data_IF_587652687643
#
_entry.id   IF_587652687643
#
_cell.length_a   1.000
_cell.length_b   1.000
_cell.length_c   1.000
_cell.angle_alpha   90.00
_cell.angle_beta   90.00
_cell.angle_gamma   90.00
#
_symmetry.space_group_name_H-M   'P 1'
#
loop_
_entity.id
_entity.type
_entity.pdbx_description
1 polymer ?
#
# COMPACT_ATOMS: atom_id res chain seq x y z
N UNK A 1 -28.08 -1.56 17.25
CA UNK A 1 -28.00 -2.18 15.63
C UNK A 1 -26.24 -1.37 15.37
N UNK A 2 -25.28 -1.83 14.74
CA UNK A 2 -24.27 -1.38 14.99
C UNK A 2 -24.44 -0.70 13.57
N UNK A 3 -24.31 1.03 13.43
CA UNK A 3 -24.07 1.10 12.02
C UNK A 3 -22.74 0.88 11.23
N UNK A 4 -23.08 0.08 10.87
CA UNK A 4 -22.52 -0.85 9.83
C UNK A 4 -21.46 -0.07 8.99
N UNK A 5 -20.73 1.07 9.37
CA UNK A 5 -19.51 1.98 8.56
C UNK A 5 -18.42 1.30 8.28
N UNK A 6 -18.23 1.18 6.96
CA UNK A 6 -17.28 0.49 6.70
C UNK A 6 -15.93 1.04 7.33
N UNK A 7 -15.31 -0.23 7.60
CA UNK A 7 -13.99 0.43 8.43
C UNK A 7 -12.57 0.12 7.57
N UNK A 8 -11.98 0.93 7.24
CA UNK A 8 -10.55 0.98 6.45
C UNK A 8 -9.43 1.20 6.57
N UNK A 9 -8.36 -0.05 7.03
CA UNK A 9 -7.10 -0.07 7.53
C UNK A 9 -6.15 0.58 6.42
N UNK A 10 -5.32 1.91 6.76
CA UNK A 10 -4.52 2.35 5.40
C UNK A 10 -3.24 2.18 5.98
N UNK A 11 -2.28 1.17 5.50
CA UNK A 11 -1.43 1.07 5.59
C UNK A 11 -0.21 1.90 4.41
N UNK A 12 0.99 2.83 4.82
CA UNK A 12 1.40 3.59 4.23
C UNK A 12 2.93 4.24 5.38
N UNK A 13 3.38 4.50 4.33
CA UNK A 13 4.56 5.28 4.40
C UNK A 13 4.54 7.01 4.88
N UNK A 14 5.49 7.34 5.97
CA UNK A 14 5.57 8.79 6.78
C UNK A 14 5.76 9.26 6.12
N UNK A 15 5.89 9.71 5.23
CA UNK A 15 6.46 10.73 3.87
C UNK A 15 5.41 10.84 3.22
N UNK A 16 4.15 10.02 2.84
CA UNK A 16 2.95 9.96 2.60
C UNK A 16 1.71 10.20 3.33
N UNK A 17 1.70 10.74 4.52
CA UNK A 17 1.06 10.56 5.62
C UNK A 17 0.12 12.10 5.41
N UNK A 18 0.54 13.32 4.94
CA UNK A 18 0.05 14.28 4.35
C UNK A 18 -1.24 13.78 3.37
N UNK A 19 -0.94 13.42 2.37
CA UNK A 19 -1.82 12.96 1.31
C UNK A 19 -3.06 12.14 1.66
N UNK A 20 -2.49 10.63 2.70
CA UNK A 20 -3.21 9.39 3.26
C UNK A 20 -4.22 10.12 4.39
N UNK A 21 -4.20 11.54 5.17
CA UNK A 21 -4.85 11.99 6.01
C UNK A 21 -5.91 13.06 5.56
N UNK A 22 -5.46 13.32 4.62
CA UNK A 22 -6.51 14.12 3.53
C UNK A 22 -7.37 13.17 2.64
N UNK A 23 -6.79 12.18 2.24
CA UNK A 23 -7.52 11.01 1.58
C UNK A 23 -8.75 10.46 3.05
N UNK A 24 -8.16 10.07 4.17
CA UNK A 24 -9.24 9.95 5.39
C UNK A 24 -10.04 10.79 6.13
N UNK A 25 -9.95 12.09 5.71
CA UNK A 25 -10.60 13.20 6.13
C UNK A 25 -12.07 13.33 5.13
N UNK A 26 -11.38 13.13 3.98
CA UNK A 26 -12.43 13.18 2.43
C UNK A 26 -13.09 11.79 2.64
N UNK A 27 -12.74 10.77 3.22
CA UNK A 27 -13.88 9.30 3.10
C UNK A 27 -14.38 9.44 4.78
N UNK A 28 -14.25 10.08 5.65
CA UNK A 28 -14.96 10.22 7.02
C UNK A 28 -16.43 11.26 6.49
N UNK A 29 -16.12 12.17 5.53
CA UNK A 29 -17.29 12.54 5.07
C UNK A 29 -18.20 11.80 4.51
N UNK A 30 -18.18 11.00 3.91
CA UNK A 30 -18.90 9.85 3.06
C UNK A 30 -18.86 8.87 4.31
N UNK A 31 -18.67 8.60 5.56
CA UNK A 31 -19.39 7.96 6.52
C UNK A 31 -18.32 6.67 6.52
N UNK A 32 -17.10 6.35 5.88
CA UNK A 32 -16.18 5.42 6.07
C UNK A 32 -14.90 5.95 7.40
N UNK A 33 -15.16 4.84 8.38
CA UNK A 33 -14.17 5.28 9.03
C UNK A 33 -12.78 4.06 9.01
N UNK A 34 -12.07 5.00 9.48
CA UNK A 34 -10.51 5.24 8.68
C UNK A 34 -9.50 4.87 9.74
N UNK A 35 -8.57 4.33 9.81
CA UNK A 35 -7.12 3.88 10.43
C UNK A 35 -5.98 4.22 9.83
N UNK A 36 -4.77 5.06 9.87
CA UNK A 36 -3.68 5.16 9.57
C UNK A 36 -2.98 4.95 10.04
N UNK A 37 -1.73 3.47 9.95
CA UNK A 37 -0.40 2.85 10.31
C UNK A 37 0.52 3.24 9.22
N UNK A 38 2.07 3.28 10.11
CA UNK A 38 3.16 3.17 9.51
C UNK A 38 3.45 1.42 9.38
N UNK A 39 3.59 1.44 7.89
CA UNK A 39 3.91 -0.09 7.91
C UNK A 39 5.01 -0.44 8.33
N UNK A 40 6.14 0.01 8.60
CA UNK A 40 7.52 -0.01 8.81
C UNK A 40 7.01 -0.43 10.25
N UNK A 41 6.82 0.33 11.01
CA UNK A 41 6.64 -0.18 12.85
C UNK A 41 6.47 -1.71 12.53
N UNK A 42 5.31 -2.50 11.49
CA UNK A 42 5.04 -3.25 11.67
C UNK A 42 5.68 -4.80 10.71
N UNK A 43 6.54 -4.08 10.48
CA UNK A 43 7.63 -5.74 9.49
C UNK A 43 9.17 -5.10 9.94
N UNK A 44 9.67 -6.24 9.11
CA UNK A 44 11.26 -6.58 9.89
C UNK A 44 12.03 -6.33 9.04
N UNK A 45 13.20 -5.66 8.67
CA UNK A 45 14.46 -5.44 7.86
C UNK A 45 14.98 -6.90 7.74
N UNK A 46 15.56 -7.10 6.19
CA UNK A 46 15.99 -8.23 5.30
C UNK A 46 16.64 -8.86 6.81
N UNK A 47 17.90 -8.04 7.00
CA UNK A 47 18.60 -9.05 8.31
C UNK A 47 18.28 -9.09 9.23
N UNK A 48 17.20 -8.64 9.65
CA UNK A 48 16.32 -8.99 11.41
C UNK A 48 16.85 -9.92 11.80
N UNK A 49 17.45 -10.40 12.45
CA UNK A 49 17.79 -11.68 13.43
C UNK A 49 17.27 -11.93 14.64
N UNK A 50 16.68 -10.39 15.14
CA UNK A 50 16.20 -10.76 16.10
C UNK A 50 15.03 -11.30 16.07
N UNK A 51 14.45 -12.71 16.92
CA UNK A 51 12.92 -13.12 16.79
C UNK A 51 11.89 -12.73 17.63
N UNK A 52 12.62 -12.12 19.21
CA UNK A 52 12.01 -11.62 20.10
C UNK A 52 10.82 -10.31 19.00
N UNK A 53 12.26 -9.39 18.59
CA UNK A 53 10.88 -8.36 17.96
C UNK A 53 9.96 -8.49 16.69
N UNK A 54 10.59 -9.60 16.12
CA UNK A 54 9.88 -9.81 15.16
C UNK A 54 8.03 -10.24 15.44
N UNK A 55 8.57 -11.31 17.02
CA UNK A 55 6.84 -11.67 17.74
C UNK A 55 6.41 -10.00 18.12
N UNK A 56 6.74 -9.87 18.72
CA UNK A 56 6.50 -8.20 19.38
C UNK A 56 5.58 -7.51 17.87
N UNK A 57 6.66 -7.63 16.80
CA UNK A 57 5.58 -6.71 15.99
C UNK A 57 4.21 -7.12 15.43
N UNK A 58 4.60 -9.15 15.52
CA UNK A 58 3.71 -9.49 14.80
C UNK A 58 2.44 -9.45 16.07
N UNK A 59 2.84 -9.33 17.46
CA UNK A 59 1.49 -9.28 17.95
C UNK A 59 1.03 -7.76 18.12
N UNK A 60 2.09 -7.16 17.73
CA UNK A 60 1.00 -5.39 17.61
C UNK A 60 0.59 -5.03 16.72
N UNK A 61 0.70 -5.75 15.42
CA UNK A 61 -0.13 -5.70 14.24
C UNK A 61 -1.85 -6.30 14.59
N UNK A 62 -1.33 -8.04 15.57
CA UNK A 62 -2.69 -8.09 15.73
C UNK A 62 -3.52 -7.43 16.22
N UNK A 63 -2.78 -6.72 17.31
CA UNK A 63 -3.24 -5.87 18.40
C UNK A 63 -3.87 -4.66 17.58
N UNK A 64 -4.18 -4.04 17.01
CA UNK A 64 -4.61 -3.53 15.49
C UNK A 64 -5.50 -3.82 15.26
N UNK A 65 -5.50 -5.06 14.46
CA UNK A 65 -6.37 -6.11 13.99
C UNK A 65 -7.47 -6.01 14.93
N UNK A 66 -7.33 -6.16 15.90
CA UNK A 66 -8.42 -6.90 16.36
C UNK A 66 -8.96 -5.53 17.04
N UNK A 67 -8.18 -4.78 17.46
CA UNK A 67 -9.19 -3.29 18.35
C UNK A 67 -9.77 -2.51 16.97
N UNK A 68 -9.40 -2.28 16.17
CA UNK A 68 -10.17 -1.81 14.83
C UNK A 68 -10.99 -2.35 14.08
N UNK A 69 -10.79 -3.53 13.54
CA UNK A 69 -11.52 -4.93 13.38
C UNK A 69 -11.83 -4.49 12.22
N UNK A 70 -10.93 -3.52 10.87
CA UNK A 70 -10.77 -3.25 9.83
C UNK A 70 -11.64 -4.84 8.54
N UNK A 71 -12.94 -3.50 7.87
CA UNK A 71 -13.51 -4.71 6.91
C UNK A 71 -12.59 -4.63 5.98
N UNK A 72 -11.69 -4.06 5.23
CA UNK A 72 -10.77 -3.85 4.42
C UNK A 72 -9.36 -2.91 4.81
N UNK A 73 -8.13 -3.73 3.66
CA UNK A 73 -6.38 -2.72 4.57
C UNK A 73 -6.46 -2.68 2.98
N UNK A 74 -6.46 -1.07 2.69
CA UNK A 74 -5.28 -0.18 2.17
C UNK A 74 -4.10 -0.03 1.83
N UNK A 75 -3.42 -0.98 1.13
CA UNK A 75 -1.75 -0.41 0.84
C UNK A 75 -1.70 0.74 -0.07
N UNK A 76 -0.60 1.80 0.87
CA UNK A 76 -0.14 2.54 -0.49
C UNK A 76 1.54 2.56 -1.01
N UNK A 77 1.64 1.26 -0.63
CA UNK A 77 3.01 0.73 -0.79
C UNK A 77 2.86 -0.56 -0.54
N UNK A 78 3.31 -1.56 -1.51
CA UNK A 78 3.20 -3.53 -1.18
C UNK A 78 4.42 -3.32 -0.46
N UNK A 79 3.74 -3.98 1.03
CA UNK A 79 5.23 -4.56 1.66
C UNK A 79 4.87 -5.44 2.36
N UNK A 80 5.52 -6.25 3.85
CA UNK A 80 5.46 -7.62 4.10
C UNK A 80 3.98 -7.53 4.87
N UNK A 81 3.23 -5.97 5.48
CA UNK A 81 1.99 -5.93 5.72
C UNK A 81 0.59 -6.66 4.66
N UNK A 82 1.23 -6.62 3.65
CA UNK A 82 -0.15 -7.58 2.40
C UNK A 82 -0.09 -8.48 2.75
N UNK A 83 0.97 -9.38 2.92
CA UNK A 83 1.24 -10.65 3.37
C UNK A 83 -0.03 -10.72 4.66
N UNK A 84 0.94 -10.05 5.70
CA UNK A 84 0.07 -10.55 6.57
C UNK A 84 -1.72 -10.20 7.01
N UNK A 85 -1.70 -9.46 6.03
CA UNK A 85 -3.03 -9.02 5.74
C UNK A 85 -3.85 -10.38 5.17
N UNK A 86 -3.60 -10.94 3.96
CA UNK A 86 -3.54 -11.93 3.77
C UNK A 86 -3.55 -12.76 4.43
N UNK A 87 -2.94 -13.64 5.50
CA UNK A 87 -3.55 -14.48 6.13
C UNK A 87 -3.92 -14.47 7.26
N UNK A 88 -4.72 -13.34 7.47
CA UNK A 88 -6.01 -13.09 8.24
C UNK A 88 -7.33 -12.60 7.62
N UNK A 89 -7.34 -13.51 6.37
CA UNK A 89 -8.68 -13.42 5.25
C UNK A 89 -8.88 -11.94 5.41
N UNK A 90 -8.50 -10.77 5.18
CA UNK A 90 -9.00 -9.48 5.51
C UNK A 90 -8.73 -9.29 3.65
N UNK A 91 -9.66 -8.52 3.21
CA UNK A 91 -9.72 -7.89 1.64
C UNK A 91 -8.62 -6.73 1.92
N UNK A 92 -7.41 -6.96 0.78
CA UNK A 92 -6.62 -6.16 0.32
C UNK A 92 -7.03 -5.30 -0.69
N UNK A 93 -6.92 -4.36 -0.68
CA UNK A 93 -6.88 -3.30 -1.77
C UNK A 93 -5.27 -2.63 -1.68
N UNK A 94 -4.59 -2.72 -3.28
CA UNK A 94 -3.03 -1.86 -3.56
C UNK A 94 -3.63 -0.78 -4.01
N UNK A 95 -3.02 0.25 -3.76
CA UNK A 95 -2.95 1.46 -4.57
C UNK A 95 -1.72 1.43 -5.14
N UNK A 96 -1.47 1.76 -6.89
CA UNK A 96 -0.74 1.24 -7.20
C UNK A 96 -0.07 2.57 -7.97
N UNK A 97 1.12 3.42 -7.27
CA UNK A 97 1.37 4.71 -7.90
C UNK A 97 2.36 5.09 -8.54
N UNK A 98 3.18 3.53 -8.99
CA UNK A 98 4.40 3.92 -9.88
C UNK A 98 4.60 2.40 -10.19
N UNK A 99 5.61 2.25 -11.25
CA UNK A 99 5.72 0.76 -12.44
C UNK A 99 6.64 0.34 -11.88
N UNK A 100 5.97 -0.69 -10.90
CA UNK A 100 6.64 -1.74 -9.89
C UNK A 100 8.20 -2.83 -10.53
N UNK A 101 7.83 -2.85 -11.70
CA UNK A 101 8.27 -3.80 -12.74
C UNK A 101 9.27 -2.92 -13.56
N UNK A 102 9.09 -1.87 -13.98
CA UNK A 102 10.29 -0.94 -14.50
C UNK A 102 10.91 -0.43 -13.39
N UNK A 103 10.83 0.01 -12.14
CA UNK A 103 11.41 0.13 -10.83
C UNK A 103 12.17 -0.73 -10.79
N UNK A 104 11.62 -2.25 -10.56
CA UNK A 104 12.41 -3.74 -10.14
C UNK A 104 13.79 -3.83 -11.42
N UNK A 105 13.45 -3.35 -12.49
CA UNK A 105 14.02 -3.42 -13.96
C UNK A 105 15.43 -2.28 -14.26
N UNK A 106 15.03 -1.18 -13.64
CA UNK A 106 15.92 -0.39 -13.12
C UNK A 106 17.15 -0.67 -11.94
N UNK A 107 16.31 -0.64 -10.94
CA UNK A 107 16.80 -1.23 -9.86
C UNK A 107 18.06 -2.63 -10.11
N UNK A 108 17.80 -3.28 -11.37
CA UNK A 108 18.86 -4.65 -11.63
C UNK A 108 20.25 -3.73 -12.18
N UNK A 109 19.26 -2.90 -12.76
CA UNK A 109 20.60 -2.10 -13.66
C UNK A 109 21.19 -1.50 -13.89
N UNK A 110 20.81 -0.54 -12.31
CA UNK A 110 21.86 0.55 -11.84
C UNK A 110 22.70 0.13 -10.28
N UNK A 111 21.41 -0.04 -9.35
CA UNK A 111 21.55 0.10 -8.01
C UNK A 111 22.21 -1.41 -7.31
N UNK A 112 21.46 -2.47 -7.25
CA UNK A 112 21.46 -3.81 -7.11
C UNK A 112 22.62 -5.04 -8.19
N UNK A 113 23.83 -4.15 -7.84
CA UNK A 113 24.75 -4.98 -8.22
C UNK A 113 25.34 -6.52 -7.54
N UNK A 114 25.56 -6.20 -6.01
CA UNK A 114 25.97 -7.25 -5.49
C UNK A 114 24.95 -8.39 -5.38
N UNK A 115 25.09 -9.78 -4.86
CA UNK A 115 24.75 -10.57 -4.51
C UNK A 115 23.53 -10.70 -3.63
N UNK A 116 23.95 -10.22 -2.62
CA UNK A 116 22.96 -10.12 -1.64
C UNK A 116 22.05 -8.53 -1.68
N UNK A 117 22.39 -7.90 -2.47
CA UNK A 117 21.18 -7.10 -2.98
C UNK A 117 20.49 -7.92 -4.40
N UNK A 118 20.72 -8.58 -5.54
CA UNK A 118 19.98 -8.91 -5.86
C UNK A 118 18.94 -10.37 -5.48
N UNK A 119 19.24 -10.47 -3.92
CA UNK A 119 18.34 -12.09 -3.49
C UNK A 119 17.40 -11.36 -2.87
N UNK A 120 17.75 -10.05 -2.43
CA UNK A 120 16.73 -8.96 -1.55
C UNK A 120 15.69 -8.42 -2.78
N UNK A 121 15.99 -7.81 -3.76
CA UNK A 121 15.04 -7.56 -4.93
C UNK A 121 14.42 -8.80 -5.06
N UNK A 122 14.52 -10.25 -5.71
CA UNK A 122 14.21 -11.15 -5.71
C UNK A 122 13.13 -11.54 -5.06
N UNK A 123 13.23 -11.07 -3.72
CA UNK A 123 13.04 -11.78 -2.56
C UNK A 123 11.40 -10.38 -2.75
N UNK A 124 11.67 -9.30 -2.66
CA UNK A 124 10.60 -7.95 -2.95
C UNK A 124 9.83 -8.52 -4.06
N UNK A 125 10.08 -8.48 -5.05
CA UNK A 125 9.63 -9.23 -6.65
C UNK A 125 8.56 -10.26 -6.28
N UNK A 126 8.30 -11.22 -5.45
CA UNK A 126 8.22 -12.28 -5.42
C UNK A 126 6.72 -12.02 -4.04
N UNK A 127 7.45 -11.29 -2.77
CA UNK A 127 6.47 -10.87 -2.35
C UNK A 127 5.17 -9.69 -3.00
N UNK A 128 5.07 -8.67 -3.74
CA UNK A 128 4.33 -7.67 -4.70
C UNK A 128 3.47 -8.78 -5.71
N UNK A 129 4.61 -9.99 -6.27
CA UNK A 129 3.35 -10.69 -7.20
C UNK A 129 2.36 -11.41 -5.95
N UNK A 130 3.09 -11.88 -5.03
CA UNK A 130 2.09 -12.53 -3.76
C UNK A 130 0.93 -11.92 -3.90
N UNK A 131 1.43 -10.37 -3.60
CA UNK A 131 -0.11 -9.62 -2.48
C UNK A 131 -0.52 -9.17 -3.83
N UNK A 132 -0.31 -8.94 -5.37
CA UNK A 132 -0.85 -8.52 -6.38
C UNK A 132 -2.00 -9.50 -6.34
N UNK A 133 -1.70 -11.14 -6.64
CA UNK A 133 -2.27 -12.18 -7.17
C UNK A 133 -3.37 -12.43 -6.08
N UNK A 134 -3.11 -12.27 -4.96
CA UNK A 134 -4.30 -11.90 -4.06
C UNK A 134 -4.59 -11.23 -3.02
N UNK A 135 -4.52 -10.14 -3.80
CA UNK A 135 -5.55 -8.65 -3.40
C UNK A 135 -6.77 -8.83 -3.79
N UNK A 136 -7.72 -7.95 -3.50
CA UNK A 136 -9.30 -8.37 -3.66
C UNK A 136 -9.40 -7.24 -5.03
N UNK A 137 -8.99 -6.11 -5.10
CA UNK A 137 -9.04 -4.69 -5.81
C UNK A 137 -7.29 -3.93 -5.71
N UNK A 138 -6.82 -3.64 -7.40
CA UNK A 138 -5.49 -3.44 -7.94
C UNK A 138 -6.26 -1.84 -8.23
N UNK A 139 -5.62 -0.70 -7.25
CA UNK A 139 -6.17 1.15 -7.94
C UNK A 139 -4.82 1.67 -8.53
N UNK A 140 -4.77 1.56 -9.52
CA UNK A 140 -3.93 1.86 -10.39
C UNK A 140 -4.36 3.41 -10.58
N UNK A 141 -3.32 4.44 -10.31
CA UNK A 141 -3.48 6.04 -10.52
C UNK A 141 -3.51 6.85 -11.64
N UNK A 142 -3.03 6.00 -12.69
CA UNK A 142 -3.03 6.09 -14.29
C UNK A 142 -3.06 5.23 -14.98
N UNK A 143 -4.04 5.26 -16.55
CA UNK A 143 -4.62 4.14 -17.91
C UNK A 143 -2.84 3.47 -18.02
N UNK A 144 -2.13 3.97 -17.69
CA UNK A 144 -0.94 3.45 -18.03
C UNK A 144 -0.43 2.56 -17.74
N UNK A 145 -0.69 2.40 -15.80
CA UNK A 145 -0.45 1.61 -14.73
C UNK A 145 -1.51 0.65 -15.00
N UNK A 146 -2.66 1.10 -15.13
CA UNK A 146 -4.07 -0.15 -15.51
C UNK A 146 -3.51 -1.21 -16.45
N UNK A 147 -3.22 -0.75 -17.74
CA UNK A 147 -2.80 -1.51 -18.58
C UNK A 147 -1.61 -1.96 -18.39
N UNK A 148 -0.75 -1.91 -17.74
CA UNK A 148 0.61 -2.53 -16.99
C UNK A 148 -0.17 -3.94 -16.25
N UNK A 149 -0.62 -3.58 -15.26
CA UNK A 149 -1.67 -4.60 -14.54
C UNK A 149 -2.23 -5.75 -15.36
N UNK A 150 -3.32 -5.40 -16.22
CA UNK A 150 -4.16 -5.74 -16.62
C UNK A 150 -3.20 -6.87 -17.81
N UNK A 151 -2.18 -6.28 -18.57
CA UNK A 151 -0.92 -7.17 -19.22
C UNK A 151 -0.73 -8.47 -18.55
N UNK A 152 -0.45 -8.22 -17.14
CA UNK A 152 0.16 -9.64 -16.22
C UNK A 152 -0.84 -9.93 -15.33
N UNK A 153 -1.89 -9.81 -15.12
CA UNK A 153 -2.78 -10.10 -14.29
C UNK A 153 -4.05 -9.79 -14.53
N UNK A 154 -4.67 -10.44 -15.80
CA UNK A 154 -5.77 -10.58 -16.87
C UNK A 154 -6.93 -10.05 -15.95
N UNK A 155 -6.96 -11.42 -15.22
CA UNK A 155 -8.41 -12.22 -14.33
C UNK A 155 -8.35 -10.89 -13.00
N UNK A 156 -7.50 -10.11 -12.89
CA UNK A 156 -7.52 -9.11 -11.48
C UNK A 156 -9.26 -7.94 -11.92
N UNK A 157 -9.43 -7.58 -10.52
CA UNK A 157 -10.32 -6.68 -10.34
C UNK A 157 -9.23 -5.46 -10.09
N UNK A 158 -9.44 -4.66 -11.32
CA UNK A 158 -8.63 -3.14 -11.99
C UNK A 158 -9.41 -2.11 -11.97
N UNK A 159 -9.56 -1.00 -10.74
CA UNK A 159 -10.29 -0.20 -11.05
C UNK A 159 -9.33 1.33 -10.85
N UNK A 160 -9.56 1.75 -11.94
CA UNK A 160 -8.65 3.09 -11.86
C UNK A 160 -9.12 4.35 -11.20
N UNK A 161 -8.12 4.82 -9.83
CA UNK A 161 -8.17 5.59 -9.02
C UNK A 161 -7.46 6.82 -9.34
N UNK A 162 -7.81 7.60 -10.45
CA UNK A 162 -6.73 8.66 -10.09
C UNK A 162 -6.46 9.45 -9.05
N UNK A 163 -5.48 9.31 -8.33
CA UNK A 163 -4.63 9.54 -6.93
C UNK A 163 -4.22 11.28 -7.23
N UNK A 164 -5.24 12.17 -8.27
CA UNK A 164 -4.68 13.56 -8.63
C UNK A 164 -5.06 14.49 -7.31
N UNK A 165 -5.92 13.77 -5.80
CA UNK A 165 -6.79 14.19 -5.25
C UNK A 165 -6.17 15.56 -4.60
N UNK A 166 -5.29 16.60 -5.25
CA UNK A 166 -5.01 17.32 -4.79
C UNK A 166 -5.86 18.80 -4.62
N UNK A 167 -5.60 19.16 -3.71
CA UNK A 167 -6.69 20.84 -2.96
C UNK A 167 -6.19 21.84 -4.11
N UNK A 168 -6.85 21.87 -5.27
CA UNK A 168 -6.46 23.32 -6.06
C UNK A 168 -6.18 24.74 -5.11
N UNK A 169 -6.17 25.16 -4.20
CA UNK A 169 -6.34 26.12 -3.55
C UNK A 169 -5.00 25.94 -2.47
N UNK A 170 -4.26 24.82 -2.56
CA UNK A 170 -2.84 24.67 -2.00
C UNK A 170 -1.86 25.05 -3.07
N UNK A 171 -2.69 25.11 -4.54
CA UNK A 171 -1.79 25.26 -5.75
C UNK A 171 -1.55 26.52 -6.35
N UNK A 172 -0.45 27.59 -6.33
CA UNK A 172 -0.26 28.49 -6.36
C UNK A 172 -0.79 28.85 -8.27
N UNK A 173 -1.10 29.15 -8.51
CA UNK A 173 -1.65 29.65 -10.06
C UNK A 173 -0.41 30.23 -10.58
N UNK A 174 0.69 30.30 -11.64
CA UNK A 174 1.48 30.81 -12.39
C UNK A 174 0.71 32.06 -13.21
N UNK A 175 -0.82 31.96 -13.72
CA UNK A 175 -1.28 32.34 -14.86
C UNK A 175 -1.60 33.90 -13.71
N UNK A 176 -1.62 33.88 -12.37
CA UNK A 176 -1.83 35.01 -11.73
C UNK A 176 -0.73 36.10 -11.31
N UNK A 177 0.78 35.82 -11.60
CA UNK A 177 2.10 36.80 -11.68
C UNK A 177 1.96 37.50 -12.46
N UNK A 178 1.22 39.07 -12.05
CA UNK A 178 1.06 39.88 -12.80
C UNK A 178 2.57 40.48 -11.77
#
# INVERSE_FOLDING_TARGET
>A
MKNNKLRLLIAGDKTRFIHLKQLIAELGKIGIESKLIYDLEFIDKFFEMNVKKKIDRNKNFREILNEFNPDVVLLDRISKIGKKVIEQNIPLLILLRGNLWEESSWAKKTIYKSRIKKLALAKNERLIDFCLKKSSIILPISKYLENEVKKRYPEKNVELFPADGRVPEEWYSITGQK
#
